data_IF_405773063313
#
_entry.id   IF_405773063313
#
_cell.length_a   1.000
_cell.length_b   1.000
_cell.length_c   1.000
_cell.angle_alpha   90.00
_cell.angle_beta   90.00
_cell.angle_gamma   90.00
#
_symmetry.space_group_name_H-M   'P 1'
#
loop_
_entity.id
_entity.type
_entity.pdbx_description
1 polymer ?
#
# COMPACT_ATOMS: atom_id res chain seq x y z
N UNK A 1 -13.28 2.92 -29.51
CA UNK A 1 -12.66 1.88 -28.79
C UNK A 1 -11.83 1.79 -27.95
N UNK A 2 -12.20 0.95 -27.02
CA UNK A 2 -11.85 1.42 -25.71
C UNK A 2 -10.19 1.69 -25.80
N UNK A 3 -10.50 2.65 -24.91
CA UNK A 3 -8.58 3.60 -24.43
C UNK A 3 -8.10 2.74 -23.53
N UNK A 4 -6.94 1.84 -23.86
CA UNK A 4 -6.16 0.80 -22.87
C UNK A 4 -6.40 1.70 -21.79
N UNK A 5 -6.86 0.67 -20.71
CA UNK A 5 -6.78 1.27 -19.27
C UNK A 5 -5.13 1.40 -18.82
N UNK A 6 -4.77 2.97 -18.69
CA UNK A 6 -3.39 3.20 -18.55
C UNK A 6 -2.75 2.51 -16.79
N UNK A 7 -3.55 2.10 -16.41
CA UNK A 7 -3.35 1.11 -15.01
C UNK A 7 -3.34 -0.48 -14.98
N UNK A 8 -3.97 -0.75 -15.97
CA UNK A 8 -3.32 -2.06 -16.18
C UNK A 8 -2.17 -3.00 -15.77
N UNK A 9 -0.85 -1.91 -15.86
CA UNK A 9 0.37 -2.70 -15.43
C UNK A 9 0.29 -2.24 -13.53
N UNK A 10 -0.64 -1.95 -13.09
CA UNK A 10 -0.68 -1.53 -11.73
C UNK A 10 -1.80 -3.19 -11.10
N UNK A 11 -2.68 -3.60 -12.28
CA UNK A 11 -3.25 -5.11 -11.23
C UNK A 11 -2.52 -6.03 -11.08
N UNK A 12 -2.96 -6.43 -9.39
CA UNK A 12 -2.19 -7.49 -9.05
C UNK A 12 -2.98 -8.71 -10.10
N UNK A 13 -1.79 -9.51 -10.34
CA UNK A 13 -1.63 -10.75 -11.48
C UNK A 13 -2.14 -11.82 -10.59
N UNK A 14 -2.25 -11.80 -9.44
CA UNK A 14 -2.29 -13.47 -8.76
C UNK A 14 -2.68 -12.91 -7.48
N UNK A 15 -3.15 -14.03 -6.43
CA UNK A 15 -3.30 -14.22 -4.48
C UNK A 15 -2.14 -13.93 -4.69
N UNK A 16 -1.70 -13.27 -3.30
CA UNK A 16 -0.75 -13.10 -2.34
C UNK A 16 -0.99 -12.75 -1.11
N UNK A 17 -0.03 -13.09 -0.34
CA UNK A 17 -0.21 -12.90 1.29
C UNK A 17 0.12 -11.41 1.52
N UNK A 18 0.25 -10.62 2.33
CA UNK A 18 0.69 -9.34 2.72
C UNK A 18 1.52 -9.93 3.85
N UNK A 19 2.79 -9.59 3.85
CA UNK A 19 3.89 -10.49 4.94
C UNK A 19 3.83 -10.10 6.06
N UNK A 20 3.50 -10.12 7.01
CA UNK A 20 3.73 -10.00 8.75
C UNK A 20 2.50 -9.84 8.95
N UNK A 21 1.36 -10.23 7.85
CA UNK A 21 -0.57 -9.73 8.49
C UNK A 21 -1.14 -11.26 8.78
N UNK A 22 -1.62 -10.77 10.10
CA UNK A 22 -2.89 -12.40 9.88
C UNK A 22 -3.64 -12.60 9.04
N UNK A 23 -3.06 -12.84 8.19
CA UNK A 23 -3.86 -13.11 7.08
C UNK A 23 -4.47 -12.47 5.79
N UNK A 24 -3.79 -11.25 5.52
CA UNK A 24 -4.40 -9.94 4.14
C UNK A 24 -3.76 -10.52 3.40
N UNK A 25 -4.90 -10.73 2.41
CA UNK A 25 -4.79 -11.07 0.90
C UNK A 25 -4.87 -10.22 0.12
N UNK A 26 -3.97 -9.72 -0.99
CA UNK A 26 -4.02 -9.55 -2.41
C UNK A 26 -4.79 -10.18 -3.16
N UNK A 27 -6.02 -9.98 -3.66
CA UNK A 27 -6.89 -10.65 -5.19
C UNK A 27 -6.52 -10.05 -5.77
N UNK A 28 -6.49 -10.88 -7.45
CA UNK A 28 -6.29 -9.78 -8.91
C UNK A 28 -7.92 -9.12 -8.36
N UNK A 29 -8.10 -7.92 -8.59
CA UNK A 29 -9.15 -7.34 -9.27
C UNK A 29 -9.84 -7.42 -10.53
N UNK A 30 -9.55 -8.74 -11.27
CA UNK A 30 -10.25 -9.15 -12.62
C UNK A 30 -9.83 -7.92 -13.54
N UNK A 31 -10.98 -7.56 -14.52
CA UNK A 31 -11.22 -6.47 -15.63
C UNK A 31 -11.75 -5.57 -14.73
N UNK A 32 -11.53 -4.63 -13.41
CA UNK A 32 -12.00 -3.57 -13.09
C UNK A 32 -10.91 -2.59 -13.81
N UNK A 33 -11.89 -1.71 -14.29
CA UNK A 33 -10.88 -0.45 -14.57
C UNK A 33 -11.34 0.85 -13.98
N UNK A 34 -10.53 1.17 -12.93
CA UNK A 34 -10.57 2.11 -12.55
C UNK A 34 -9.88 3.84 -13.05
N UNK A 35 -11.05 5.05 -12.97
CA UNK A 35 -10.65 6.43 -13.27
C UNK A 35 -10.18 7.13 -12.47
N UNK A 36 -9.46 6.44 -11.23
CA UNK A 36 -9.14 7.57 -10.33
C UNK A 36 -7.65 7.29 -10.57
N UNK A 37 -6.64 7.76 -10.45
CA UNK A 37 -5.16 8.52 -10.45
C UNK A 37 -4.96 7.61 -9.41
N UNK A 38 -3.82 6.45 -9.19
CA UNK A 38 -3.44 5.85 -7.94
C UNK A 38 -2.43 7.42 -7.21
N UNK A 39 -1.91 8.61 -8.38
CA UNK A 39 -0.98 9.01 -7.30
C UNK A 39 -2.11 10.38 -6.44
N UNK A 40 -3.06 10.48 -7.19
CA UNK A 40 -3.98 11.63 -6.19
C UNK A 40 -4.15 11.16 -5.38
N UNK A 41 -4.68 9.80 -5.60
CA UNK A 41 -5.45 9.06 -4.28
C UNK A 41 -4.16 9.18 -3.35
N UNK A 42 -2.83 8.45 -3.50
CA UNK A 42 -1.97 8.60 -2.54
C UNK A 42 -1.64 10.25 -1.89
N UNK A 43 -1.86 11.40 -2.58
CA UNK A 43 -2.05 12.54 -1.91
C UNK A 43 -2.65 12.89 -0.79
N UNK A 44 -3.93 11.99 -0.45
CA UNK A 44 -5.03 12.38 0.12
C UNK A 44 -4.45 11.86 1.76
N UNK A 45 -3.51 10.44 1.10
CA UNK A 45 -3.45 9.41 2.48
C UNK A 45 -2.55 10.24 3.69
N UNK A 46 -2.76 9.86 5.03
CA UNK A 46 -2.16 9.91 6.05
C UNK A 46 -0.64 9.64 5.66
N UNK A 47 0.22 10.34 6.17
CA UNK A 47 1.54 10.41 5.28
C UNK A 47 2.15 10.35 4.42
N UNK A 48 1.42 10.90 3.08
CA UNK A 48 1.36 11.28 2.03
C UNK A 48 2.81 11.76 1.90
N UNK A 49 3.95 12.03 1.02
CA UNK A 49 5.04 12.44 0.83
C UNK A 49 6.21 12.64 2.65
N UNK A 50 5.68 11.86 3.06
CA UNK A 50 6.77 11.15 4.26
C UNK A 50 6.87 9.54 3.60
N UNK A 51 8.76 9.99 3.79
CA UNK A 51 9.07 8.54 3.22
C UNK A 51 9.95 8.22 1.77
N UNK A 52 10.10 7.43 1.83
CA UNK A 52 10.67 6.33 0.42
C UNK A 52 9.80 6.15 -0.65
N UNK A 53 10.02 5.51 -1.89
CA UNK A 53 9.14 5.12 -2.63
C UNK A 53 8.53 4.30 -2.26
N UNK A 54 6.79 4.42 -2.59
CA UNK A 54 5.71 3.68 -2.45
C UNK A 54 5.23 2.81 -3.37
N UNK A 55 5.03 1.65 -3.55
CA UNK A 55 4.39 0.74 -3.94
C UNK A 55 3.36 0.38 -3.90
N UNK A 56 2.94 0.44 -5.26
CA UNK A 56 1.07 0.36 -5.66
C UNK A 56 0.87 -0.79 -5.97
N UNK A 57 -0.65 -0.80 -5.77
CA UNK A 57 -1.36 -2.17 -7.05
C UNK A 57 -2.87 -1.96 -6.95
N UNK A 58 -3.33 -2.25 -7.57
CA UNK A 58 -4.97 -2.22 -7.85
C UNK A 58 -5.28 -3.63 -8.05
N UNK A 59 -5.84 -3.63 -6.37
CA UNK A 59 -6.41 -5.39 -6.11
C UNK A 59 -7.47 -5.62 -4.90
N UNK A 60 -8.23 -6.97 -5.26
CA UNK A 60 -8.66 -6.81 -4.02
C UNK A 60 -8.19 -7.17 -3.04
N UNK A 61 -9.00 -6.78 -1.49
CA UNK A 61 -8.53 -6.98 -0.14
C UNK A 61 -9.22 -7.75 0.61
N UNK A 62 -8.57 -9.04 0.95
CA UNK A 62 -9.51 -10.32 1.70
C UNK A 62 -8.40 -9.89 3.02
N UNK A 63 -9.64 -10.37 4.18
CA UNK A 63 -9.18 -11.43 5.37
C UNK A 63 -10.25 -12.02 5.93
N UNK A 64 -9.99 -13.47 5.47
CA UNK A 64 -10.98 -14.21 5.85
C UNK A 64 -11.51 -14.50 7.03
N UNK A 65 -10.36 -14.23 8.20
CA UNK A 65 -10.22 -14.28 9.75
C UNK A 65 -11.02 -13.13 10.66
N UNK A 66 -10.95 -12.09 9.35
CA UNK A 66 -11.73 -10.77 10.10
C UNK A 66 -12.77 -10.98 9.36
N UNK A 67 -13.01 -11.43 8.37
CA UNK A 67 -14.46 -11.40 7.43
C UNK A 67 -14.17 -10.23 6.48
N UNK A 68 -13.03 -9.86 6.21
CA UNK A 68 -13.11 -8.53 5.48
C UNK A 68 -12.74 -8.86 3.92
N UNK A 69 -13.56 -8.09 2.87
CA UNK A 69 -13.77 -8.22 1.40
C UNK A 69 -13.96 -6.18 1.43
N UNK A 70 -12.56 -5.97 0.96
CA UNK A 70 -12.79 -4.58 0.38
C UNK A 70 -13.41 -3.90 -1.04
N UNK A 71 -13.62 -5.22 -1.87
CA UNK A 71 -13.39 -4.79 -2.99
C UNK A 71 -12.07 -4.16 -4.06
N UNK A 72 -12.35 -3.93 -5.10
CA UNK A 72 -11.32 -2.97 -6.03
C UNK A 72 -10.71 -1.71 -4.91
N UNK A 73 -9.29 -2.23 -4.92
CA UNK A 73 -8.68 -0.67 -4.01
C UNK A 73 -7.45 -0.90 -4.53
N UNK A 74 -7.32 0.73 -5.02
CA UNK A 74 -5.71 1.12 -4.43
C UNK A 74 -5.07 0.65 -2.66
N UNK A 75 -3.93 -0.04 -3.24
CA UNK A 75 -3.23 -0.48 -2.23
C UNK A 75 -2.02 -0.01 -2.18
N UNK A 76 -1.23 0.81 -1.21
CA UNK A 76 -0.34 1.63 -0.90
C UNK A 76 0.73 0.82 0.13
N UNK A 77 2.29 0.64 0.01
CA UNK A 77 2.94 -0.19 0.89
C UNK A 77 4.28 1.22 0.84
N UNK A 78 4.05 1.40 2.09
CA UNK A 78 5.77 2.28 2.24
C UNK A 78 6.20 1.61 3.37
N UNK A 79 7.81 1.19 2.92
CA UNK A 79 9.02 0.68 4.16
C UNK A 79 9.22 1.83 4.83
N UNK A 80 9.85 1.01 5.59
CA UNK A 80 10.65 1.72 7.12
C UNK A 80 9.44 2.68 7.52
N UNK A 81 8.25 2.52 7.65
CA UNK A 81 7.09 3.20 8.67
C UNK A 81 6.35 2.31 9.54
N UNK A 82 6.13 3.03 10.55
CA UNK A 82 5.10 1.97 11.61
C UNK A 82 4.21 3.13 12.10
N UNK A 83 2.75 3.01 12.76
CA UNK A 83 1.98 3.13 13.22
C UNK A 83 2.05 3.23 14.54
N UNK A 84 2.64 4.20 15.39
CA UNK A 84 2.03 5.03 16.27
C UNK A 84 3.15 5.49 17.36
N UNK A 85 2.58 7.04 17.54
CA UNK A 85 3.42 6.98 18.61
C UNK A 85 1.23 7.57 19.82
N UNK A 86 1.07 7.81 20.94
CA UNK A 86 0.01 8.41 21.36
C UNK A 86 -0.88 9.61 20.25
N UNK A 87 -0.24 10.07 19.94
CA UNK A 87 -0.32 11.29 19.15
C UNK A 87 -1.02 11.41 17.35
N UNK A 88 -0.83 10.03 16.84
CA UNK A 88 -0.88 10.17 15.61
C UNK A 88 0.27 10.79 14.97
N UNK A 89 1.57 10.37 15.26
CA UNK A 89 2.37 10.85 14.68
C UNK A 89 2.92 9.60 14.38
N UNK A 90 3.26 9.49 12.73
CA UNK A 90 3.99 8.24 11.91
C UNK A 90 5.41 8.48 12.23
N UNK A 91 5.76 7.27 12.79
CA UNK A 91 7.38 7.12 13.49
C UNK A 91 7.60 6.58 11.70
N UNK A 92 9.92 6.54 12.23
CA UNK A 92 10.41 6.03 10.51
C UNK A 92 11.75 5.65 11.99
N UNK A 93 12.24 4.29 11.79
CA UNK A 93 13.68 4.05 11.92
C UNK A 93 14.72 4.73 12.23
N UNK A 94 14.68 6.05 11.62
CA UNK A 94 15.73 6.79 11.72
C UNK A 94 15.19 8.20 13.04
N UNK A 95 13.98 7.96 13.39
CA UNK A 95 13.84 8.82 14.06
C UNK A 95 13.32 8.40 15.57
N UNK A 96 13.26 7.10 15.63
CA UNK A 96 13.23 6.00 17.20
C UNK A 96 14.79 5.76 17.39
N UNK A 97 15.37 6.20 18.65
CA UNK A 97 16.19 5.58 19.31
C UNK A 97 16.52 4.15 19.22
N UNK A 98 17.48 3.37 18.99
CA UNK A 98 17.63 2.35 19.88
C UNK A 98 16.38 1.55 20.84
N UNK A 99 14.87 0.90 20.61
CA UNK A 99 14.30 1.15 21.54
C UNK A 99 12.65 0.88 20.87
N UNK A 100 12.29 1.86 20.25
CA UNK A 100 10.68 2.10 19.93
C UNK A 100 10.52 1.05 18.59
N UNK A 101 10.38 0.05 19.29
CA UNK A 101 9.98 -1.10 18.01
C UNK A 101 9.90 -1.14 16.49
N UNK A 102 10.07 0.04 15.92
CA UNK A 102 10.35 0.39 14.08
C UNK A 102 11.22 -0.01 13.89
N UNK A 103 11.70 -1.10 12.81
CA UNK A 103 12.51 -1.22 12.03
C UNK A 103 11.99 -0.98 10.52
N UNK A 104 13.47 -1.48 9.91
CA UNK A 104 12.94 -1.27 8.20
C UNK A 104 12.34 -2.19 7.58
N UNK A 105 11.78 -3.51 8.47
CA UNK A 105 10.88 -4.46 7.65
C UNK A 105 9.79 -3.97 8.07
N UNK A 106 9.28 -3.07 8.89
CA UNK A 106 7.80 -2.42 9.06
C UNK A 106 7.79 -2.02 7.35
N UNK A 107 5.97 -2.34 7.19
CA UNK A 107 5.18 -1.69 6.20
C UNK A 107 4.17 -1.51 6.76
N UNK A 108 3.85 -0.16 6.53
CA UNK A 108 3.08 1.13 6.18
C UNK A 108 1.63 0.13 5.63
N UNK A 109 0.68 -0.02 5.49
CA UNK A 109 -0.27 -0.34 4.23
C UNK A 109 -1.40 0.33 4.63
N UNK A 110 -1.90 0.90 2.88
CA UNK A 110 -2.84 1.61 2.68
C UNK A 110 -3.69 1.46 1.99
N UNK A 111 -4.77 1.71 2.10
CA UNK A 111 -6.30 0.95 1.32
C UNK A 111 -6.79 1.79 1.12
N UNK A 112 -7.31 2.46 -0.28
CA UNK A 112 -8.41 3.04 -0.58
C UNK A 112 -9.44 2.71 -1.68
N UNK A 113 -10.32 2.52 -1.73
CA UNK A 113 -11.42 2.40 -2.57
C UNK A 113 -11.04 2.89 -3.94
N UNK A 114 -10.90 1.81 -4.83
CA UNK A 114 -10.46 2.44 -6.31
C UNK A 114 -11.96 2.67 -7.06
N UNK A 115 -13.01 3.33 -6.44
CA UNK A 115 -14.04 3.55 -7.34
C UNK A 115 -14.54 4.88 -6.81
N UNK A 116 -14.70 4.90 -5.58
CA UNK A 116 -15.01 6.31 -4.66
C UNK A 116 -13.58 6.86 -4.05
N UNK A 117 -12.30 6.46 -4.10
CA UNK A 117 -11.48 7.24 -3.87
C UNK A 117 -11.28 7.14 -2.44
N UNK A 118 -12.32 6.61 -1.73
CA UNK A 118 -12.56 6.56 -0.21
C UNK A 118 -11.53 5.92 0.67
N UNK A 119 -10.97 6.65 2.10
CA UNK A 119 -10.22 5.80 2.53
C UNK A 119 -10.66 4.79 2.69
N UNK A 120 -10.27 3.30 3.21
CA UNK A 120 -10.60 2.32 3.56
C UNK A 120 -9.66 2.02 4.91
N UNK A 121 -8.89 1.58 4.95
CA UNK A 121 -8.15 1.12 5.74
C UNK A 121 -6.36 1.51 6.15
N UNK A 122 -5.91 1.64 7.35
CA UNK A 122 -4.12 1.11 7.50
C UNK A 122 -4.13 0.54 8.26
N UNK A 123 -3.01 -0.29 8.38
CA UNK A 123 -2.75 -1.40 9.23
C UNK A 123 -0.72 -1.54 8.77
N UNK A 124 -0.27 -2.62 9.74
CA UNK A 124 0.84 -2.50 9.92
C UNK A 124 1.05 -3.82 9.00
N UNK A 125 2.05 -4.22 8.29
CA UNK A 125 2.96 -5.60 7.55
C UNK A 125 4.20 -5.48 8.17
N UNK A 126 5.00 -6.87 8.18
CA UNK A 126 6.18 -6.89 7.94
C UNK A 126 7.20 -7.49 7.19
N UNK A 127 7.96 -7.13 6.02
CA UNK A 127 8.55 -7.34 5.48
C UNK A 127 9.92 -8.11 6.06
N UNK A 128 10.46 -9.10 6.27
CA UNK A 128 11.86 -9.25 7.09
C UNK A 128 12.81 -9.50 5.98
N UNK A 129 12.54 -9.57 4.69
CA UNK A 129 13.39 -9.25 3.71
C UNK A 129 13.93 -8.91 3.25
N UNK A 130 13.39 -7.60 3.29
CA UNK A 130 12.82 -6.59 2.00
C UNK A 130 12.82 -6.10 0.91
N UNK A 131 12.02 -7.43 0.49
CA UNK A 131 12.26 -7.57 -1.13
C UNK A 131 10.50 -7.82 -1.37
N UNK A 132 9.82 -7.76 -0.57
CA UNK A 132 8.34 -8.20 -0.95
C UNK A 132 7.71 -6.86 -1.71
N UNK A 133 7.34 -7.21 -2.88
CA UNK A 133 6.83 -6.45 -3.89
C UNK A 133 5.50 -7.21 -4.21
N UNK A 134 3.98 -6.66 -4.11
CA UNK A 134 3.16 -6.34 -5.04
C UNK A 134 3.52 -7.39 -6.44
N UNK A 135 2.70 -8.63 -6.81
CA UNK A 135 2.98 -9.10 -7.74
C UNK A 135 1.67 -8.75 -9.03
N UNK A 136 2.02 -7.43 -9.59
CA UNK A 136 1.73 -7.17 -10.69
C UNK A 136 1.66 -7.71 -12.16
N UNK A 137 0.66 -7.51 -13.03
CA UNK A 137 0.46 -7.55 -14.29
C UNK A 137 1.96 -6.95 -15.27
N UNK A 138 2.37 -5.99 -14.60
CA UNK A 138 3.27 -5.40 -15.15
C UNK A 138 4.66 -4.82 -13.73
N UNK A 139 5.99 -4.86 -14.19
CA UNK A 139 6.63 -3.46 -13.52
C UNK A 139 6.44 -2.34 -13.75
N UNK A 140 5.30 -1.67 -13.07
CA UNK A 140 4.90 -0.42 -13.14
C UNK A 140 6.40 0.58 -12.35
N UNK A 141 6.80 1.53 -12.69
CA UNK A 141 7.26 2.62 -11.87
C UNK A 141 6.82 2.88 -10.50
N UNK A 142 7.61 2.60 -9.36
CA UNK A 142 6.84 3.09 -8.04
C UNK A 142 6.58 4.29 -8.02
N UNK A 143 5.31 4.80 -7.19
CA UNK A 143 4.68 5.93 -6.99
C UNK A 143 5.13 6.66 -6.39
N UNK A 144 5.90 8.14 -6.67
CA UNK A 144 7.40 8.96 -6.13
C UNK A 144 6.42 9.01 -4.52
N UNK A 145 7.80 8.79 -3.80
CA UNK A 145 7.57 9.65 -2.15
C UNK A 145 7.94 10.96 -2.29
N UNK A 146 7.33 11.81 -1.64
CA UNK A 146 8.37 13.31 -1.77
C UNK A 146 9.26 13.07 -1.47
N UNK A 147 9.96 13.85 -2.49
CA UNK A 147 11.62 13.98 -2.33
C UNK A 147 12.39 14.55 -1.01
N UNK A 148 13.20 13.69 -0.57
CA UNK A 148 13.84 14.34 0.24
C UNK A 148 14.23 15.80 0.17
N UNK A 149 13.29 16.74 0.90
CA UNK A 149 14.19 17.71 0.84
C UNK A 149 15.12 17.91 2.40
N UNK A 150 16.48 17.78 1.50
CA UNK A 150 17.57 17.79 2.35
C UNK A 150 17.62 19.00 3.15
#
# INVERSE_FOLDING_TARGET
>A
GDEPNPYGPLHQSERQEIPGTFGYDLVPAGGFATEIDPATAWRDLPGAGRGAEVSVTLAEVENAAEGVDWGPSWVYFTNDLCYFTAKGDFVSPARTGEGDGCTPQNVLVQVVDATSGEFRAVFEAYDADLTWLPTRAGSPDQVPGATRFQ
#
